data_IF_952501802909
#
_entry.id   IF_952501802909
#
_cell.length_a   1.000
_cell.length_b   1.000
_cell.length_c   1.000
_cell.angle_alpha   90.00
_cell.angle_beta   90.00
_cell.angle_gamma   90.00
#
_symmetry.space_group_name_H-M   'P 1'
#
loop_
_entity.id
_entity.type
_entity.pdbx_description
1 polymer ?
#
# COMPACT_ATOMS: atom_id res chain seq x y z
N UNK A 1 -16.16 -2.81 5.05
CA UNK A 1 -16.58 -3.72 3.76
C UNK A 1 -14.97 -2.65 3.19
N UNK A 2 -13.87 -3.28 3.37
CA UNK A 2 -12.92 -3.23 3.28
C UNK A 2 -12.56 -3.64 1.99
N UNK A 3 -12.59 -2.14 0.97
CA UNK A 3 -12.38 -1.95 -0.52
C UNK A 3 -10.91 -2.18 -0.81
N UNK A 4 -10.57 -3.16 -0.42
CA UNK A 4 -9.03 -4.01 -0.76
C UNK A 4 -8.97 -4.40 -2.12
N UNK A 5 -8.43 -4.13 -3.32
CA UNK A 5 -8.34 -4.60 -4.49
C UNK A 5 -6.69 -5.19 -4.45
N UNK A 6 -5.67 -6.35 -4.65
CA UNK A 6 -5.11 -6.59 -4.86
C UNK A 6 -4.73 -7.75 -6.38
N UNK A 7 -3.46 -7.21 -6.85
CA UNK A 7 -3.13 -7.44 -8.41
C UNK A 7 -2.32 -8.24 -8.56
N UNK A 8 -1.66 -9.20 -9.08
CA UNK A 8 -0.59 -9.87 -9.51
C UNK A 8 -0.42 -11.23 -8.33
N UNK A 9 -1.09 -11.20 -7.47
CA UNK A 9 -1.18 -12.26 -6.51
C UNK A 9 -1.18 -13.36 -7.44
N UNK A 10 -0.98 -13.89 -8.80
CA UNK A 10 -1.30 -15.18 -9.09
C UNK A 10 0.67 -15.90 -9.09
N UNK A 11 1.14 -14.66 -8.85
CA UNK A 11 2.80 -15.21 -8.86
C UNK A 11 3.34 -15.19 -7.27
N UNK A 12 2.55 -14.94 -6.89
CA UNK A 12 2.97 -15.13 -5.31
C UNK A 12 2.77 -16.76 -4.22
N UNK A 13 3.26 -16.74 -3.44
CA UNK A 13 2.88 -17.82 -2.65
C UNK A 13 1.87 -17.77 -1.60
N UNK A 14 0.93 -18.86 -1.30
CA UNK A 14 0.01 -18.46 -0.73
C UNK A 14 0.14 -17.84 0.88
N UNK A 15 1.33 -18.45 1.23
CA UNK A 15 1.73 -17.60 2.93
C UNK A 15 2.35 -16.66 2.64
N UNK A 16 2.71 -15.76 1.69
CA UNK A 16 2.99 -14.48 1.10
C UNK A 16 1.85 -13.67 0.90
N UNK A 17 0.89 -14.37 0.22
CA UNK A 17 -0.25 -13.55 -0.43
C UNK A 17 -1.21 -13.58 1.12
N UNK A 18 -1.50 -14.03 2.11
CA UNK A 18 -1.77 -14.48 3.61
C UNK A 18 -1.28 -13.26 4.79
N UNK A 19 0.20 -12.95 4.86
CA UNK A 19 0.82 -12.22 5.27
C UNK A 19 0.72 -10.71 4.87
N UNK A 20 0.72 -10.30 3.62
CA UNK A 20 0.62 -9.45 2.91
C UNK A 20 -1.17 -9.11 2.94
N UNK A 21 -1.94 -9.85 2.92
CA UNK A 21 -3.53 -9.56 3.28
C UNK A 21 -3.68 -9.06 4.85
N UNK A 22 -3.05 -9.71 5.82
CA UNK A 22 -2.74 -9.34 7.09
C UNK A 22 -2.16 -8.12 7.57
N UNK A 23 -1.09 -7.63 6.79
CA UNK A 23 -0.83 -6.25 7.04
C UNK A 23 -1.87 -5.25 6.16
N UNK A 24 -1.73 -5.07 5.17
CA UNK A 24 -3.29 -4.78 4.43
C UNK A 24 -3.67 -4.15 5.27
N UNK A 25 -4.81 -5.21 6.16
CA UNK A 25 -6.13 -5.56 7.00
C UNK A 25 -5.75 -4.68 7.96
N UNK A 26 -4.48 -4.50 8.46
CA UNK A 26 -4.21 -3.99 9.66
C UNK A 26 -3.51 -2.33 9.60
N UNK A 27 -3.21 -1.87 8.26
CA UNK A 27 -2.99 -0.71 7.93
C UNK A 27 -3.89 -0.22 7.46
N UNK A 28 -5.20 -0.85 6.87
CA UNK A 28 -6.55 -0.08 6.32
C UNK A 28 -7.16 0.86 7.17
N UNK A 29 -7.15 -0.02 8.73
CA UNK A 29 -7.98 0.72 9.76
C UNK A 29 -6.81 2.10 10.43
N UNK A 30 -5.61 1.63 10.27
CA UNK A 30 -4.80 3.42 10.51
C UNK A 30 -5.00 4.44 9.18
N UNK A 31 -5.51 3.65 8.17
CA UNK A 31 -5.32 5.11 6.63
C UNK A 31 -6.71 5.28 6.93
N UNK A 32 -7.70 4.51 7.36
CA UNK A 32 -9.13 4.97 7.38
C UNK A 32 -9.25 5.98 8.66
N UNK A 33 -8.32 5.96 9.52
CA UNK A 33 -8.29 7.01 10.49
C UNK A 33 -7.63 8.28 10.59
N UNK A 34 -6.78 8.17 9.82
CA UNK A 34 -6.21 9.61 8.74
C UNK A 34 -7.08 10.31 7.20
N UNK A 35 -7.76 9.34 6.63
CA UNK A 35 -8.18 9.56 5.85
C UNK A 35 -10.39 9.03 6.25
N UNK A 36 -11.07 10.05 6.09
CA UNK A 36 -12.31 10.09 6.38
C UNK A 36 -13.24 8.89 5.53
N UNK A 37 -12.59 9.40 4.32
CA UNK A 37 -13.38 8.32 2.97
C UNK A 37 -12.20 7.82 2.34
N UNK A 38 -11.74 6.79 2.25
CA UNK A 38 -11.44 5.28 1.22
C UNK A 38 -11.95 5.09 0.50
N UNK A 39 -12.24 5.30 -0.96
CA UNK A 39 -12.40 4.65 -1.96
C UNK A 39 -12.24 3.40 -2.60
N UNK A 40 -11.13 3.14 -2.59
CA UNK A 40 -10.27 1.72 -3.07
C UNK A 40 -8.88 1.59 -2.20
N UNK A 41 -8.35 0.92 -2.14
CA UNK A 41 -6.97 0.52 -1.85
C UNK A 41 -6.88 -0.36 -3.01
N UNK A 42 -5.49 -0.19 -3.74
CA UNK A 42 -5.12 -1.23 -4.90
C UNK A 42 -3.64 -1.19 -4.34
N UNK A 43 -3.14 -2.80 -4.61
CA UNK A 43 -1.65 -3.23 -3.98
C UNK A 43 -1.46 -4.19 -5.23
N UNK A 44 -0.73 -3.77 -5.64
CA UNK A 44 -0.33 -4.18 -7.11
C UNK A 44 1.09 -5.21 -6.56
N UNK A 45 1.25 -5.86 -6.95
CA UNK A 45 2.85 -6.96 -6.74
C UNK A 45 3.25 -7.82 -7.71
N UNK A 46 4.18 -6.71 -8.08
CA UNK A 46 5.25 -7.18 -9.64
C UNK A 46 6.40 -7.89 -8.81
N UNK A 47 6.51 -9.32 -9.30
CA UNK A 47 7.77 -9.87 -8.74
C UNK A 47 8.46 -9.43 -10.34
N UNK A 48 9.94 -8.82 -9.61
CA UNK A 48 10.88 -9.03 -11.19
C UNK A 48 12.39 -9.53 -10.31
N UNK A 49 12.59 -10.40 -11.49
CA UNK A 49 13.41 -11.30 -11.90
C UNK A 49 14.83 -10.18 -12.63
N UNK A 50 15.54 -9.76 -11.50
CA UNK A 50 16.94 -9.34 -11.95
C UNK A 50 18.44 -10.05 -11.86
N UNK A 51 18.76 -10.26 -12.80
CA UNK A 51 19.61 -11.65 -13.22
C UNK A 51 21.00 -11.96 -11.93
N UNK A 52 20.25 -13.10 -11.64
CA UNK A 52 20.92 -13.99 -10.13
C UNK A 52 20.07 -14.94 -9.94
N UNK A 53 20.26 -15.75 -9.24
CA UNK A 53 19.36 -16.36 -7.51
C UNK A 53 18.79 -15.62 -6.79
N UNK A 54 18.37 -14.38 -7.14
CA UNK A 54 17.31 -13.86 -6.08
C UNK A 54 16.54 -12.63 -7.04
N UNK A 55 15.11 -12.93 -6.23
CA UNK A 55 14.38 -11.97 -7.06
C UNK A 55 14.07 -10.38 -6.15
N UNK A 56 13.69 -9.72 -6.94
CA UNK A 56 13.05 -8.17 -6.62
C UNK A 56 11.29 -8.47 -6.23
N UNK A 57 10.89 -7.73 -5.65
CA UNK A 57 9.78 -7.35 -5.70
C UNK A 57 9.26 -5.99 -5.74
N UNK A 58 8.38 -5.50 -6.56
CA UNK A 58 7.73 -4.31 -7.23
C UNK A 58 6.46 -4.21 -6.19
N UNK A 59 6.71 -3.12 -5.12
CA UNK A 59 5.47 -3.31 -4.74
C UNK A 59 4.77 -1.85 -5.09
N UNK A 60 3.44 -1.69 -5.91
CA UNK A 60 2.98 -0.32 -6.57
C UNK A 60 1.95 -0.34 -5.48
N UNK A 61 1.36 0.25 -4.52
CA UNK A 61 0.45 0.78 -3.44
C UNK A 61 -0.33 2.00 -3.95
N UNK A 62 -1.90 2.28 -3.91
CA UNK A 62 -2.66 3.24 -4.52
C UNK A 62 -3.92 3.68 -3.94
N UNK A 63 -4.35 4.61 -3.35
CA UNK A 63 -4.85 4.83 -2.26
C UNK A 63 -5.96 5.64 -2.80
N UNK A 64 -6.90 5.67 -3.41
CA UNK A 64 -8.32 6.44 -4.37
C UNK A 64 -8.83 6.89 -2.89
N UNK A 65 -8.85 8.06 -3.26
CA UNK A 65 -9.80 9.14 -1.83
C UNK A 65 -10.82 9.86 -3.14
N UNK A 66 -12.18 10.35 -2.32
CA UNK A 66 -12.77 11.33 -3.54
C UNK A 66 -12.13 12.87 -3.82
N UNK A 67 -10.95 13.07 -2.82
CA UNK A 67 -9.77 14.02 -2.60
C UNK A 67 -9.25 13.94 -3.98
N UNK A 68 -8.12 13.01 -3.50
CA UNK A 68 -6.44 12.96 -4.02
C UNK A 68 -6.56 11.40 -3.96
N UNK A 69 -5.74 10.92 -4.89
CA UNK A 69 -4.84 9.58 -5.15
C UNK A 69 -3.54 9.98 -4.45
N UNK A 70 -3.18 9.12 -3.65
CA UNK A 70 -1.80 8.74 -2.68
C UNK A 70 -1.20 7.55 -3.50
N UNK A 71 -0.28 7.49 -4.38
CA UNK A 71 0.54 6.62 -5.09
C UNK A 71 1.77 6.22 -4.30
N UNK A 72 2.57 5.05 -3.90
CA UNK A 72 3.97 4.54 -3.66
C UNK A 72 4.51 3.35 -4.26
N UNK A 73 5.41 3.07 -4.74
CA UNK A 73 5.98 2.05 -5.84
C UNK A 73 7.55 2.09 -4.71
N UNK A 74 7.46 1.17 -4.31
CA UNK A 74 8.61 0.22 -4.00
C UNK A 74 9.02 -0.92 -4.29
N UNK A 75 10.22 -0.79 -4.68
CA UNK A 75 11.21 -2.04 -5.00
C UNK A 75 11.99 -2.62 -3.80
N UNK A 76 11.92 -4.00 -3.34
CA UNK A 76 12.46 -4.43 -2.40
C UNK A 76 12.87 -6.40 -2.17
N UNK A 77 14.19 -6.25 -2.08
CA UNK A 77 14.14 -7.76 -1.93
C UNK A 77 13.27 -8.86 -1.37
N UNK A 78 12.60 -8.65 -0.28
CA UNK A 78 11.42 -8.89 0.49
C UNK A 78 10.49 -8.41 -0.14
N UNK A 79 9.05 -9.28 0.49
CA UNK A 79 8.09 -8.72 -0.84
C UNK A 79 7.17 -8.04 0.74
N UNK A 80 7.62 -8.58 1.70
CA UNK A 80 7.30 -8.44 3.22
C UNK A 80 7.29 -6.66 3.53
N UNK A 81 8.28 -6.88 3.63
CA UNK A 81 9.42 -5.32 3.77
C UNK A 81 8.79 -3.96 2.55
N UNK A 82 8.74 -4.75 1.10
CA UNK A 82 8.18 -3.96 0.11
C UNK A 82 6.47 -3.06 0.43
N UNK A 83 5.69 -4.85 0.94
CA UNK A 83 4.67 -3.71 1.04
C UNK A 83 3.95 -2.84 2.53
N UNK A 84 4.80 -3.46 3.62
CA UNK A 84 5.09 -3.19 4.79
C UNK A 84 5.71 -1.17 3.96
N UNK A 85 6.38 -1.05 3.30
CA UNK A 85 7.15 0.48 3.35
C UNK A 85 6.16 1.02 1.99
N UNK A 86 5.31 0.61 1.41
CA UNK A 86 4.58 1.10 0.76
C UNK A 86 3.35 1.99 1.13
N UNK A 87 2.58 0.83 2.18
CA UNK A 87 1.51 1.10 2.60
C UNK A 87 1.93 2.44 3.61
N UNK A 88 3.43 2.74 4.75
CA UNK A 88 3.92 3.45 5.11
C UNK A 88 3.93 4.68 4.45
N UNK A 89 4.65 4.41 3.31
CA UNK A 89 5.01 6.12 2.34
C UNK A 89 3.47 6.57 2.42
N UNK A 90 2.33 6.02 1.72
CA UNK A 90 1.23 6.05 1.88
C UNK A 90 0.74 6.84 3.00
N UNK A 91 1.05 6.37 3.87
CA UNK A 91 0.38 7.43 5.36
C UNK A 91 1.26 8.20 5.39
N UNK A 92 2.35 8.18 5.14
CA UNK A 92 3.46 9.65 5.49
C UNK A 92 2.70 10.75 4.86
N UNK A 93 2.54 10.24 3.50
CA UNK A 93 1.98 11.28 2.13
C UNK A 93 0.87 11.96 2.44
N UNK A 94 -0.21 11.02 3.03
CA UNK A 94 -1.73 11.66 3.86
C UNK A 94 -1.49 12.44 5.28
N UNK A 95 -0.18 12.42 5.66
CA UNK A 95 0.25 12.91 6.67
C UNK A 95 0.43 14.15 6.45
N UNK A 96 1.32 14.16 5.58
CA UNK A 96 2.21 15.08 4.73
C UNK A 96 0.77 16.01 4.05
N UNK A 97 0.19 15.07 2.97
CA UNK A 97 -0.57 16.42 2.49
C UNK A 97 -1.83 16.97 3.43
N UNK A 98 -2.08 16.52 4.39
CA UNK A 98 -3.21 16.41 4.98
C UNK A 98 -3.15 17.11 6.37
N UNK A 99 -1.69 17.22 7.28
CA UNK A 99 -1.62 18.04 8.07
C UNK A 99 -0.79 19.37 7.40
N UNK A 100 0.04 19.39 6.42
CA UNK A 100 0.54 20.57 5.75
C UNK A 100 -0.30 21.88 5.23
N UNK A 101 -1.80 21.23 4.99
CA UNK A 101 -3.18 21.94 4.47
C UNK A 101 -3.53 22.46 6.48
N UNK A 102 -2.48 23.55 7.06
CA UNK A 102 -3.09 23.75 8.47
C UNK A 102 -4.90 24.48 8.87
N UNK A 103 -4.94 23.43 10.11
CA UNK A 103 -6.44 24.11 10.55
C UNK A 103 -7.25 23.25 10.11
N UNK A 104 -7.64 22.17 10.76
CA UNK A 104 -8.71 21.48 11.11
C UNK A 104 -9.77 21.17 10.35
N UNK A 105 -9.66 20.16 9.22
CA UNK A 105 -10.18 19.18 8.47
C UNK A 105 -9.74 18.23 7.97
N UNK A 106 -9.47 17.01 8.48
CA UNK A 106 -9.46 15.47 8.01
C UNK A 106 -9.87 15.57 6.41
N UNK A 107 -8.84 14.63 5.59
CA UNK A 107 -8.97 14.47 4.81
C UNK A 107 -10.10 13.04 4.90
#
# INVERSE_FOLDING_TARGET
MDNIQYVGTDKLSADELTVAKAVCSSYYGKLEREVKKITQLIVHIKPQSKGGNRKRYQVIARLHTPRKIFESDVLEWDLSKAVHTALEDIKKEIQHRCHSDGRDNKC
#
